data_IF_405646672586
#
_entry.id   IF_405646672586
#
_cell.length_a   1.000
_cell.length_b   1.000
_cell.length_c   1.000
_cell.angle_alpha   90.00
_cell.angle_beta   90.00
_cell.angle_gamma   90.00
#
_symmetry.space_group_name_H-M   'P 1'
#
loop_
_entity.id
_entity.type
_entity.pdbx_description
1 polymer ?
#
# COMPACT_ATOMS: atom_id res chain seq x y z
N UNK A 1 59.72 1.12 12.06
CA UNK A 1 58.37 -0.39 11.54
C UNK A 1 57.00 0.48 11.71
N UNK A 2 56.84 1.38 12.72
CA UNK A 2 55.69 1.54 13.40
C UNK A 2 55.37 3.14 12.46
N UNK A 3 55.57 3.89 12.37
CA UNK A 3 55.07 5.28 11.78
C UNK A 3 54.47 4.96 10.55
N UNK A 4 55.03 4.02 9.68
CA UNK A 4 54.69 4.02 8.02
C UNK A 4 53.07 3.25 8.14
N UNK A 5 53.53 2.09 9.01
CA UNK A 5 51.17 1.28 9.39
C UNK A 5 50.52 2.45 9.85
N UNK A 6 51.10 3.49 10.68
CA UNK A 6 50.05 3.75 11.48
C UNK A 6 49.33 4.99 10.50
N UNK A 7 50.52 5.54 9.32
CA UNK A 7 50.03 6.35 8.24
C UNK A 7 49.18 5.72 7.31
N UNK A 8 49.37 4.56 6.67
CA UNK A 8 48.22 3.43 6.64
C UNK A 8 47.32 3.47 6.67
N UNK A 9 46.94 2.97 8.52
CA UNK A 9 45.75 2.71 9.00
C UNK A 9 45.22 3.76 9.24
N UNK A 10 45.69 5.34 9.19
CA UNK A 10 45.13 6.84 9.19
C UNK A 10 44.19 7.07 7.84
N UNK A 11 45.36 6.81 6.57
CA UNK A 11 44.34 6.49 5.49
C UNK A 11 43.30 5.81 4.93
N UNK A 12 43.03 4.60 5.84
CA UNK A 12 42.13 3.70 5.23
C UNK A 12 40.77 4.02 6.59
N UNK A 13 41.32 4.68 7.32
CA UNK A 13 40.08 5.15 8.21
C UNK A 13 39.11 6.43 7.74
N UNK A 14 40.08 7.38 6.61
CA UNK A 14 39.70 8.24 6.04
C UNK A 14 38.62 8.20 5.00
N UNK A 15 38.55 7.08 4.06
CA UNK A 15 38.09 6.53 3.59
C UNK A 15 37.39 5.99 3.96
N UNK A 16 36.08 5.96 4.57
CA UNK A 16 35.22 4.99 5.18
C UNK A 16 34.22 6.07 5.61
N UNK A 17 34.94 7.63 5.90
CA UNK A 17 33.82 8.01 6.66
C UNK A 17 33.02 9.46 5.27
N UNK A 18 33.18 8.93 3.77
CA UNK A 18 32.69 9.80 2.49
C UNK A 18 31.19 9.29 2.00
N UNK A 19 30.73 7.95 2.63
CA UNK A 19 29.46 7.90 1.75
C UNK A 19 27.86 7.84 2.32
N UNK A 20 27.73 8.71 3.20
CA UNK A 20 26.69 9.12 3.83
C UNK A 20 25.59 9.46 2.91
N UNK A 21 25.96 10.38 1.52
CA UNK A 21 24.93 11.38 1.47
C UNK A 21 24.50 11.20 -0.18
N UNK A 22 25.67 9.42 -0.42
CA UNK A 22 25.23 8.79 -1.95
C UNK A 22 24.29 7.90 -1.47
N UNK A 23 23.48 7.88 -0.81
CA UNK A 23 22.22 6.83 -0.47
C UNK A 23 21.40 7.59 -0.19
N UNK A 24 21.02 8.92 -0.64
CA UNK A 24 19.75 9.69 0.18
C UNK A 24 19.26 10.29 -1.28
N UNK A 25 19.17 8.98 -2.45
CA UNK A 25 18.50 9.53 -4.00
C UNK A 25 16.90 9.25 -3.73
N UNK A 26 16.25 10.02 -3.78
CA UNK A 26 15.25 10.02 -3.51
C UNK A 26 14.74 9.50 -4.87
N UNK A 27 14.19 8.26 -5.27
CA UNK A 27 13.65 7.73 -6.76
C UNK A 27 12.58 9.52 -7.39
N UNK A 28 13.49 9.62 -8.88
CA UNK A 28 12.76 11.11 -9.54
C UNK A 28 11.46 10.96 -9.56
N UNK A 29 11.44 9.32 -9.49
CA UNK A 29 9.69 9.19 -9.85
C UNK A 29 8.47 9.48 -8.38
N UNK A 30 8.91 9.65 -7.43
CA UNK A 30 8.16 9.89 -6.13
C UNK A 30 8.37 11.42 -5.67
N UNK A 31 7.06 11.82 -5.84
CA UNK A 31 6.85 13.33 -5.06
C UNK A 31 7.20 12.99 -3.14
N UNK A 32 7.69 13.31 -2.97
CA UNK A 32 8.15 13.76 -1.25
C UNK A 32 7.03 14.22 -0.79
N UNK A 33 6.22 13.27 0.26
CA UNK A 33 5.13 13.75 1.15
C UNK A 33 5.23 14.92 1.85
N UNK A 34 6.12 15.47 1.86
CA UNK A 34 6.21 17.06 2.40
C UNK A 34 5.83 18.28 1.49
N UNK A 35 6.71 17.65 -0.28
CA UNK A 35 6.53 18.87 -1.58
C UNK A 35 4.59 18.05 -1.51
N UNK A 36 4.38 17.08 -1.37
CA UNK A 36 2.73 16.94 -1.79
C UNK A 36 1.72 18.01 -1.45
N UNK A 37 1.87 17.39 0.05
CA UNK A 37 1.13 18.25 0.59
C UNK A 37 1.32 20.23 0.82
N UNK A 38 2.90 20.78 0.53
CA UNK A 38 2.30 21.95 0.10
C UNK A 38 1.44 22.71 -0.36
N UNK A 39 0.70 22.20 -1.64
CA UNK A 39 -0.31 23.13 -2.17
C UNK A 39 -1.99 22.25 -2.11
N UNK A 40 -2.65 22.96 -2.49
CA UNK A 40 -4.30 22.29 -2.22
C UNK A 40 -3.86 21.10 -3.17
N UNK A 41 -3.40 21.68 -4.62
CA UNK A 41 -3.28 20.51 -5.97
C UNK A 41 -2.51 19.14 -5.14
N UNK A 42 -2.11 18.78 -4.31
CA UNK A 42 -1.32 18.19 -4.15
C UNK A 42 -2.30 16.85 -2.82
N UNK A 43 -3.17 17.78 -2.32
CA UNK A 43 -4.50 17.30 -1.32
C UNK A 43 -4.99 16.88 -2.21
N UNK A 44 -5.81 17.53 -3.69
CA UNK A 44 -7.00 16.93 -4.21
C UNK A 44 -5.84 15.17 -4.75
N UNK A 45 -4.67 15.38 -5.14
CA UNK A 45 -4.59 14.41 -5.82
C UNK A 45 -3.95 13.09 -5.18
N UNK A 46 -3.92 13.58 -3.88
CA UNK A 46 -3.33 12.14 -2.91
C UNK A 46 -5.47 11.75 -2.80
N UNK A 47 -6.02 12.95 -2.45
CA UNK A 47 -7.40 12.09 -2.15
C UNK A 47 -7.80 11.46 -3.34
N UNK A 48 -7.77 12.12 -4.48
CA UNK A 48 -8.17 11.27 -5.21
C UNK A 48 -7.53 9.88 -5.95
N UNK A 49 -6.35 9.58 -5.32
CA UNK A 49 -5.90 8.31 -5.61
C UNK A 49 -6.39 7.20 -4.65
N UNK A 50 -6.80 8.26 -3.29
CA UNK A 50 -7.95 7.34 -2.35
C UNK A 50 -9.01 6.61 -3.16
N UNK A 51 -9.76 7.56 -3.97
CA UNK A 51 -11.07 7.18 -4.66
C UNK A 51 -10.57 6.59 -5.83
N UNK A 52 -9.96 6.66 -6.42
CA UNK A 52 -9.35 5.40 -7.60
C UNK A 52 -8.80 4.17 -6.64
N UNK A 53 -8.19 3.84 -5.75
CA UNK A 53 -7.73 3.00 -5.07
C UNK A 53 -9.04 2.11 -3.86
N UNK A 54 -10.20 2.97 -3.66
CA UNK A 54 -11.59 2.91 -3.44
C UNK A 54 -12.14 1.98 -4.55
N UNK A 55 -12.25 2.48 -5.96
CA UNK A 55 -13.11 2.25 -7.15
C UNK A 55 -12.06 0.74 -7.40
N UNK A 56 -11.05 0.11 -7.28
CA UNK A 56 -10.84 -1.11 -7.16
C UNK A 56 -11.83 -1.90 -7.45
N UNK A 57 -11.76 -3.32 -8.12
CA UNK A 57 -11.94 -4.48 -8.16
C UNK A 57 -12.26 -5.48 -6.78
N UNK A 58 -11.02 -4.78 -6.15
CA UNK A 58 -10.90 -5.43 -4.72
C UNK A 58 -11.71 -5.13 -3.58
N UNK A 59 -12.19 -3.58 -3.62
CA UNK A 59 -13.28 -2.67 -3.00
C UNK A 59 -14.88 -2.65 -3.40
N UNK A 60 -14.48 -1.69 -3.54
CA UNK A 60 -15.93 -0.96 -4.07
C UNK A 60 -16.63 -0.60 -5.05
N UNK A 61 -15.45 -0.92 -6.26
CA UNK A 61 -15.65 -1.44 -7.80
C UNK A 61 -15.91 -2.94 -8.00
N UNK A 62 -16.02 -3.94 -6.94
CA UNK A 62 -16.75 -5.01 -7.30
C UNK A 62 -16.64 -5.62 -5.90
N UNK A 63 -15.80 -6.45 -5.30
CA UNK A 63 -15.75 -7.31 -4.28
C UNK A 63 -16.95 -6.86 -2.96
N UNK A 64 -16.63 -5.27 -2.55
CA UNK A 64 -18.00 -4.28 -1.65
C UNK A 64 -18.99 -3.89 -2.40
N UNK A 65 -19.25 -4.49 -3.34
CA UNK A 65 -20.92 -3.89 -3.97
C UNK A 65 -21.37 -5.08 -4.72
N UNK A 66 -21.21 -5.31 -6.15
CA UNK A 66 -21.91 -6.45 -6.56
C UNK A 66 -21.10 -7.38 -6.32
N UNK A 67 -20.02 -7.93 -5.86
CA UNK A 67 -19.65 -9.34 -5.53
C UNK A 67 -19.63 -10.00 -4.19
N UNK A 68 -19.15 -9.96 -3.16
CA UNK A 68 -18.97 -10.38 -1.84
C UNK A 68 -20.41 -10.00 -1.23
N UNK A 69 -20.54 -9.07 -1.04
CA UNK A 69 -21.52 -8.33 -0.45
C UNK A 69 -22.89 -9.21 -0.53
N UNK A 70 -23.27 -9.01 -2.19
CA UNK A 70 -24.47 -9.31 -2.88
C UNK A 70 -24.58 -10.37 -3.03
N UNK A 71 -23.36 -11.33 -3.29
CA UNK A 71 -23.62 -12.83 -2.71
C UNK A 71 -24.04 -13.74 -1.46
N UNK A 72 -23.53 -13.13 -0.49
CA UNK A 72 -23.68 -12.97 1.05
C UNK A 72 -25.32 -12.93 1.13
N UNK A 73 -25.65 -11.55 0.99
CA UNK A 73 -26.99 -11.12 0.82
C UNK A 73 -28.17 -12.08 0.00
N UNK A 74 -27.64 -13.21 -0.70
CA UNK A 74 -28.13 -13.87 -1.94
C UNK A 74 -28.73 -13.05 -2.97
N UNK A 75 -28.69 -12.17 -2.84
CA UNK A 75 -29.01 -11.38 -4.81
C UNK A 75 -28.83 -12.08 -5.71
N UNK A 76 -27.57 -12.89 -5.90
CA UNK A 76 -27.16 -13.82 -6.74
C UNK A 76 -26.93 -15.26 -6.32
N UNK A 77 -27.66 -16.06 -7.37
CA UNK A 77 -27.35 -17.26 -6.99
C UNK A 77 -26.10 -18.23 -8.08
N UNK A 78 -25.06 -18.62 -7.33
CA UNK A 78 -24.13 -19.24 -8.22
C UNK A 78 -24.06 -20.51 -8.41
N UNK A 79 -24.85 -20.71 -9.47
CA UNK A 79 -25.35 -22.17 -9.64
C UNK A 79 -25.16 -23.25 -10.00
N UNK A 80 -23.31 -22.96 -9.92
CA UNK A 80 -22.42 -24.05 -10.04
C UNK A 80 -21.19 -24.03 -8.74
N UNK A 81 -20.70 -25.18 -8.47
CA UNK A 81 -19.56 -24.94 -7.26
C UNK A 81 -18.21 -24.48 -7.98
N UNK A 82 -18.14 -24.38 -9.28
CA UNK A 82 -16.75 -23.75 -9.68
C UNK A 82 -16.84 -22.09 -9.70
N UNK A 83 -17.88 -21.63 -9.58
CA UNK A 83 -18.24 -20.21 -9.50
C UNK A 83 -17.25 -19.99 -8.35
N UNK A 84 -16.61 -18.48 -8.30
CA UNK A 84 -15.53 -18.06 -7.96
C UNK A 84 -16.26 -17.22 -6.60
N UNK A 85 -17.76 -17.35 -6.48
CA UNK A 85 -18.58 -16.52 -5.27
C UNK A 85 -19.45 -18.06 -4.69
N UNK A 86 -19.36 -18.74 -5.23
CA UNK A 86 -20.30 -19.89 -4.87
C UNK A 86 -19.86 -20.35 -3.22
N UNK A 87 -18.57 -20.12 -2.94
CA UNK A 87 -18.34 -20.56 -0.87
C UNK A 87 -18.93 -19.08 -0.64
N UNK A 88 -18.60 -17.64 -0.79
CA UNK A 88 -19.64 -16.73 0.20
C UNK A 88 -21.05 -17.42 0.27
N UNK A 89 -21.96 -17.90 -0.69
CA UNK A 89 -23.42 -17.62 -1.07
C UNK A 89 -23.61 -19.03 -0.22
N UNK A 90 -22.63 -20.18 0.25
CA UNK A 90 -23.05 -21.26 0.86
C UNK A 90 -22.80 -20.76 2.51
N UNK A 91 -21.75 -20.01 2.69
CA UNK A 91 -21.37 -19.39 3.85
C UNK A 91 -19.79 -20.02 4.05
N UNK A 92 -19.71 -20.95 2.95
CA UNK A 92 -17.90 -21.64 3.57
C UNK A 92 -17.14 -21.01 3.08
N UNK A 93 -16.70 -20.37 4.26
CA UNK A 93 -15.80 -19.43 4.13
C UNK A 93 -13.92 -19.37 4.19
N UNK A 94 -14.50 -21.17 4.62
CA UNK A 94 -12.75 -21.76 4.63
C UNK A 94 -11.56 -22.12 3.87
N UNK A 95 -12.19 -21.60 1.93
CA UNK A 95 -11.73 -21.70 1.44
C UNK A 95 -10.22 -21.10 1.43
N UNK A 96 -8.97 -21.23 0.57
CA UNK A 96 -7.98 -20.39 0.82
C UNK A 96 -8.66 -18.98 -0.01
N UNK A 97 -9.22 -19.05 -1.40
CA UNK A 97 -9.60 -18.43 -1.96
C UNK A 97 -10.31 -17.41 -1.22
N UNK A 98 -11.35 -17.85 -0.51
CA UNK A 98 -12.28 -17.03 0.18
C UNK A 98 -11.24 -16.06 1.45
N UNK A 99 -10.49 -16.48 2.25
CA UNK A 99 -9.53 -15.79 2.85
C UNK A 99 -8.68 -14.85 1.86
N UNK A 100 -8.01 -15.40 1.22
CA UNK A 100 -7.36 -14.41 0.51
C UNK A 100 -7.97 -13.01 -0.23
N UNK A 101 -9.27 -13.49 -0.23
CA UNK A 101 -9.70 -12.52 -0.65
C UNK A 101 -10.47 -11.24 0.58
N UNK A 102 -10.77 -11.83 1.54
CA UNK A 102 -11.27 -11.12 2.65
C UNK A 102 -9.57 -10.32 3.11
N UNK A 103 -8.83 -11.33 3.30
CA UNK A 103 -7.40 -10.69 3.36
C UNK A 103 -7.25 -9.00 2.63
N UNK A 104 -7.32 -9.28 1.33
CA UNK A 104 -7.20 -8.16 0.08
C UNK A 104 -8.07 -7.08 0.70
N UNK A 105 -9.06 -7.26 0.37
CA UNK A 105 -9.98 -6.29 0.84
C UNK A 105 -9.81 -5.49 2.51
N UNK A 106 -9.11 -6.48 3.21
CA UNK A 106 -8.80 -5.67 4.91
C UNK A 106 -7.92 -4.95 4.70
N UNK A 107 -6.49 -5.58 3.69
CA UNK A 107 -5.17 -4.94 3.50
C UNK A 107 -5.51 -3.41 2.83
N UNK A 108 -6.37 -3.91 1.99
CA UNK A 108 -6.52 -2.50 0.73
C UNK A 108 -7.26 -1.17 1.74
N UNK A 109 -8.56 -1.79 2.14
CA UNK A 109 -9.52 -0.35 3.26
C UNK A 109 -8.35 -0.07 4.22
N UNK A 110 -7.58 -0.79 4.65
CA UNK A 110 -6.71 -0.19 5.78
C UNK A 110 -5.27 0.39 5.30
N UNK A 111 -5.06 0.22 4.03
CA UNK A 111 -4.18 1.27 2.80
C UNK A 111 -4.83 2.30 3.14
N UNK A 112 -6.14 2.21 2.54
CA UNK A 112 -6.87 3.97 1.88
C UNK A 112 -7.21 4.55 3.91
N UNK A 113 -7.25 3.85 4.57
CA UNK A 113 -7.41 4.52 6.18
C UNK A 113 -5.79 5.09 6.53
N UNK A 114 -4.76 4.66 5.97
CA UNK A 114 -3.59 5.31 6.42
C UNK A 114 -3.34 6.59 5.27
N UNK A 115 -3.80 6.25 4.44
CA UNK A 115 -3.84 7.45 3.21
C UNK A 115 -4.05 9.08 3.68
N UNK A 116 -5.47 8.57 4.19
CA UNK A 116 -6.29 9.30 4.71
C UNK A 116 -6.29 10.52 5.63
N UNK A 117 -5.50 8.73 6.80
CA UNK A 117 -4.72 10.10 8.38
C UNK A 117 -3.23 10.53 7.56
N UNK A 118 -2.48 10.70 6.86
CA UNK A 118 -1.74 11.20 6.09
C UNK A 118 -2.04 12.40 5.38
N UNK A 119 -3.40 12.58 4.88
CA UNK A 119 -3.85 13.65 4.53
C UNK A 119 -4.28 14.54 5.52
N UNK A 120 -4.62 14.00 6.43
CA UNK A 120 -5.37 14.29 7.58
C UNK A 120 -4.84 15.38 8.45
N UNK A 121 -3.04 14.77 8.59
CA UNK A 121 -1.93 14.44 9.43
C UNK A 121 -1.85 16.35 8.86
N UNK A 122 -1.79 15.97 6.97
CA UNK A 122 -1.64 17.55 7.05
C UNK A 122 -2.55 18.91 6.44
N UNK A 123 -3.73 18.28 7.12
CA UNK A 123 -4.59 19.22 6.98
C UNK A 123 -4.90 20.74 8.07
N UNK A 124 -3.72 20.23 9.35
CA UNK A 124 -3.91 21.02 10.69
C UNK A 124 -3.17 22.30 10.68
#
# INVERSE_FOLDING_TARGET
MNRIKRIWILGLLLIGASCNSWLDVAPEDQIMEKDLFEEREGFLMALNGVYLNMNSSSNYGGNLSAGIIDVMAQYYNCTTSEHNYSGYQSYAYDSKTSKDRFETVWKTTYSQISNLNAILEHCG
#
